data_IF_964115473156
#
_entry.id   IF_964115473156
#
_cell.length_a   1.000
_cell.length_b   1.000
_cell.length_c   1.000
_cell.angle_alpha   90.00
_cell.angle_beta   90.00
_cell.angle_gamma   90.00
#
_symmetry.space_group_name_H-M   'P 1'
#
loop_
_entity.id
_entity.type
_entity.pdbx_description
1 polymer ?
#
# COMPACT_ATOMS: atom_id res chain seq x y z
N UNK A 1 -3.43 64.78 -3.50
CA UNK A 1 -4.23 63.57 -3.78
C UNK A 1 -3.21 62.51 -3.55
N UNK A 2 -3.35 61.72 -2.60
CA UNK A 2 -3.21 60.66 -2.09
C UNK A 2 -3.28 59.26 -2.64
N UNK A 3 -2.43 58.54 -3.04
CA UNK A 3 -2.63 57.31 -3.94
C UNK A 3 -2.99 56.39 -3.18
N UNK A 4 -4.20 54.96 -3.13
CA UNK A 4 -4.61 54.02 -2.24
C UNK A 4 -3.39 52.86 -2.38
N UNK A 5 -3.10 52.56 -0.80
CA UNK A 5 -2.31 51.05 -0.89
C UNK A 5 -3.55 50.15 -0.83
N UNK A 6 -3.08 49.26 -1.81
CA UNK A 6 -3.69 48.47 -2.28
C UNK A 6 -3.20 47.04 -0.82
N UNK A 7 -3.54 46.61 -0.20
CA UNK A 7 -3.27 45.50 0.97
C UNK A 7 -3.62 44.43 0.35
N UNK A 8 -2.53 43.77 -0.15
CA UNK A 8 -2.78 42.34 -0.65
C UNK A 8 -3.07 41.44 0.76
N UNK A 9 -4.09 40.51 1.13
CA UNK A 9 -4.11 40.13 2.24
C UNK A 9 -4.24 38.43 1.73
N UNK A 10 -3.01 37.74 2.21
CA UNK A 10 -2.60 36.64 2.18
C UNK A 10 -3.50 35.58 2.82
N UNK A 11 -4.55 34.87 2.27
CA UNK A 11 -5.04 33.95 2.42
C UNK A 11 -4.54 32.48 3.01
N UNK A 12 -3.59 32.18 4.64
CA UNK A 12 -3.37 31.21 4.80
C UNK A 12 -4.35 30.40 5.06
N UNK A 13 -4.85 28.97 3.89
CA UNK A 13 -5.61 28.13 4.22
C UNK A 13 -4.25 27.31 5.61
N UNK A 14 -4.75 27.58 6.79
CA UNK A 14 -4.48 26.33 7.66
C UNK A 14 -5.75 25.41 7.86
N UNK A 15 -4.85 23.90 7.35
CA UNK A 15 -5.23 22.80 7.66
C UNK A 15 -5.80 23.03 8.75
N UNK A 16 -6.44 23.21 9.78
CA UNK A 16 -6.24 22.01 11.04
C UNK A 16 -6.13 20.73 10.97
N UNK A 17 -4.77 20.50 11.82
CA UNK A 17 -4.88 18.91 11.90
C UNK A 17 -5.49 18.58 13.21
N UNK A 18 -6.28 17.95 12.70
CA UNK A 18 -7.41 17.12 14.18
C UNK A 18 -5.88 16.50 15.23
N UNK A 19 -6.47 16.11 16.51
CA UNK A 19 -5.66 15.67 17.37
C UNK A 19 -5.05 14.60 16.32
N UNK A 20 -3.98 14.50 16.47
CA UNK A 20 -3.00 12.78 15.91
C UNK A 20 -3.26 12.19 17.68
N UNK A 21 -3.77 10.90 16.75
CA UNK A 21 -3.65 9.92 17.56
C UNK A 21 -2.54 9.62 18.08
N UNK A 22 -2.27 9.22 19.30
CA UNK A 22 -0.92 9.25 19.71
C UNK A 22 -0.77 7.66 18.91
N UNK A 23 0.74 8.23 18.40
CA UNK A 23 0.85 6.64 16.81
C UNK A 23 2.17 5.66 18.24
N UNK A 24 1.29 4.69 18.15
CA UNK A 24 2.09 3.39 19.18
C UNK A 24 3.61 3.32 18.32
N UNK A 25 4.21 3.80 17.25
CA UNK A 25 5.24 3.65 17.00
C UNK A 25 5.14 2.97 15.40
N UNK A 26 4.12 2.20 15.52
CA UNK A 26 4.05 1.40 14.43
C UNK A 26 3.74 1.61 12.79
N UNK A 27 4.14 1.14 12.21
CA UNK A 27 4.15 1.41 10.32
C UNK A 27 4.08 3.08 9.92
N UNK A 28 5.23 3.37 10.90
CA UNK A 28 6.04 5.04 10.74
C UNK A 28 5.67 5.20 8.98
N UNK A 29 6.24 4.17 8.36
CA UNK A 29 6.18 4.24 6.92
C UNK A 29 5.00 3.48 6.31
N UNK A 30 4.54 3.37 4.95
CA UNK A 30 3.77 2.25 4.64
C UNK A 30 4.58 0.99 4.31
N UNK A 31 3.80 -0.27 5.07
CA UNK A 31 4.30 -1.42 4.89
C UNK A 31 4.92 -1.88 3.74
N UNK A 32 6.18 -2.89 3.51
CA UNK A 32 6.61 -3.43 2.42
C UNK A 32 6.74 -4.94 2.28
N UNK A 33 5.77 -5.91 2.00
CA UNK A 33 6.53 -6.92 2.12
C UNK A 33 5.93 -8.04 0.74
N UNK A 34 5.42 -9.05 1.19
CA UNK A 34 4.70 -9.99 0.75
C UNK A 34 3.33 -10.61 1.11
N UNK A 35 2.30 -11.22 0.07
CA UNK A 35 1.43 -11.86 0.43
C UNK A 35 0.99 -12.80 -0.16
N UNK A 36 0.35 -13.84 0.03
CA UNK A 36 -0.16 -15.35 -0.54
C UNK A 36 -1.12 -14.72 -0.90
N UNK A 37 -1.99 -13.96 -1.28
CA UNK A 37 -3.38 -14.31 -1.95
C UNK A 37 -3.51 -14.42 -2.88
N UNK A 38 -2.87 -13.24 -3.70
CA UNK A 38 -3.22 -13.11 -5.33
C UNK A 38 -2.60 -13.73 -6.00
N UNK A 39 -1.66 -14.69 -5.50
CA UNK A 39 -0.80 -15.78 -6.56
C UNK A 39 -1.77 -17.16 -6.28
N UNK A 40 -1.48 -17.28 -4.91
CA UNK A 40 -1.66 -18.70 -4.25
C UNK A 40 -2.85 -19.21 -3.74
N UNK A 41 -3.52 -17.92 -3.57
CA UNK A 41 -5.07 -18.10 -2.59
C UNK A 41 -5.12 -19.11 -1.54
N UNK A 42 -5.93 -20.08 -1.38
CA UNK A 42 -6.23 -21.39 -0.77
C UNK A 42 -5.34 -22.35 -0.80
N UNK A 43 -4.27 -22.29 -2.09
CA UNK A 43 -3.17 -23.23 -2.79
C UNK A 43 -2.16 -22.78 -1.80
N UNK A 44 -1.73 -22.35 -0.76
CA UNK A 44 -0.86 -21.40 0.32
C UNK A 44 -0.34 -22.43 1.16
N UNK A 45 0.63 -22.91 1.38
CA UNK A 45 0.95 -23.79 2.48
C UNK A 45 2.71 -23.21 3.03
N UNK A 46 2.78 -24.16 4.15
CA UNK A 46 4.24 -23.70 4.69
C UNK A 46 5.20 -23.71 3.64
N UNK A 47 5.39 -24.56 2.89
CA UNK A 47 6.51 -24.69 1.95
C UNK A 47 6.80 -23.09 0.80
N UNK A 48 5.40 -22.62 0.55
CA UNK A 48 5.45 -21.18 -0.28
C UNK A 48 5.73 -20.61 0.43
N UNK A 49 5.53 -20.45 2.10
CA UNK A 49 5.74 -19.10 2.46
C UNK A 49 7.18 -19.07 3.01
N UNK A 50 7.47 -20.46 3.21
CA UNK A 50 9.27 -20.52 3.64
C UNK A 50 10.20 -19.72 2.00
N UNK A 51 9.34 -20.82 0.93
CA UNK A 51 9.96 -20.10 -0.37
C UNK A 51 10.37 -18.50 -0.67
N UNK A 52 8.76 -18.31 -0.50
CA UNK A 52 8.94 -16.42 -0.40
C UNK A 52 9.52 -15.84 0.73
N UNK A 53 9.55 -16.30 1.74
CA UNK A 53 10.50 -15.74 2.70
C UNK A 53 12.46 -15.76 2.52
N UNK A 54 12.41 -17.18 1.79
CA UNK A 54 14.41 -17.09 1.07
C UNK A 54 13.88 -16.00 -0.23
N UNK A 55 13.47 -16.07 -1.01
CA UNK A 55 13.16 -15.45 -2.06
C UNK A 55 13.29 -14.08 -1.85
N UNK A 56 12.44 -13.33 -0.75
CA UNK A 56 12.83 -11.72 -0.49
C UNK A 56 14.15 -11.71 -0.10
N UNK A 57 14.91 -12.72 0.64
CA UNK A 57 16.60 -12.23 0.72
C UNK A 57 17.14 -12.13 -0.52
N UNK A 58 17.33 -13.96 -1.20
CA UNK A 58 17.80 -14.20 -2.03
C UNK A 58 17.80 -12.72 -3.19
N UNK A 59 16.39 -12.49 -3.48
CA UNK A 59 16.52 -11.45 -4.47
C UNK A 59 16.90 -9.95 -4.37
N UNK A 60 17.00 -9.94 -2.86
CA UNK A 60 17.52 -8.14 -2.54
C UNK A 60 16.07 -7.70 -2.06
N UNK A 61 14.83 -7.94 -2.13
CA UNK A 61 13.55 -6.91 -1.24
C UNK A 61 13.95 -6.90 -0.15
N UNK A 62 14.56 -8.15 0.47
CA UNK A 62 14.75 -7.15 2.06
C UNK A 62 15.49 -6.14 2.35
N UNK A 63 16.81 -6.21 1.20
CA UNK A 63 17.38 -5.07 1.33
C UNK A 63 16.88 -3.77 0.52
N UNK A 64 15.83 -3.69 0.31
CA UNK A 64 14.91 -2.37 -0.52
C UNK A 64 14.36 -2.35 0.35
N UNK A 65 13.68 -2.74 1.42
CA UNK A 65 12.78 -2.36 2.75
C UNK A 65 11.38 -3.37 2.83
N UNK A 66 11.65 -4.39 1.95
CA UNK A 66 10.06 -5.54 2.01
C UNK A 66 10.66 -6.25 3.37
N UNK A 67 9.34 -6.01 4.54
CA UNK A 67 10.23 -6.69 5.86
C UNK A 67 8.96 -7.58 5.92
N UNK A 68 7.78 -7.78 5.62
CA UNK A 68 6.28 -8.67 6.11
C UNK A 68 6.66 -10.00 5.20
N UNK A 69 6.29 -11.06 5.69
CA UNK A 69 5.85 -12.17 5.10
C UNK A 69 4.52 -12.47 5.66
N UNK A 70 3.50 -11.91 4.62
CA UNK A 70 1.84 -12.48 5.22
C UNK A 70 1.18 -13.46 4.38
N UNK A 71 0.99 -14.62 5.33
CA UNK A 71 -0.06 -15.81 5.45
C UNK A 71 -1.29 -14.75 5.23
N UNK A 72 -1.85 -14.62 3.88
CA UNK A 72 -3.44 -14.93 4.15
C UNK A 72 -4.32 -15.94 4.32
N UNK A 73 -5.70 -15.60 3.58
CA UNK A 73 -6.72 -16.97 3.86
C UNK A 73 -6.52 -18.49 3.93
N UNK A 74 -6.99 -19.40 4.35
CA UNK A 74 -6.93 -20.14 4.80
C UNK A 74 -5.77 -21.17 5.24
N UNK A 75 -5.29 -20.68 6.47
CA UNK A 75 -4.26 -21.37 6.86
C UNK A 75 -5.08 -22.48 8.47
N UNK A 76 -6.21 -21.96 8.20
CA UNK A 76 -6.85 -22.09 9.30
C UNK A 76 -7.53 -23.24 9.36
N UNK A 77 -7.72 -24.26 10.65
CA UNK A 77 -8.02 -25.34 10.52
C UNK A 77 -9.21 -25.31 11.54
N UNK A 78 -9.43 -25.78 12.86
CA UNK A 78 -10.51 -25.92 13.46
C UNK A 78 -9.97 -25.31 15.08
N UNK A 79 -11.21 -25.34 15.48
CA UNK A 79 -10.40 -24.37 17.40
C UNK A 79 -10.34 -25.64 18.10
N UNK A 80 -9.12 -26.08 18.74
CA UNK A 80 -9.17 -26.69 19.79
C UNK A 80 -10.05 -26.33 21.53
N UNK A 81 -9.87 -27.52 22.22
CA UNK A 81 -11.06 -27.64 23.46
C UNK A 81 -10.86 -26.15 24.21
N UNK A 82 -9.79 -25.05 24.42
CA UNK A 82 -9.83 -24.16 25.10
C UNK A 82 -9.94 -22.92 23.94
N UNK A 83 -11.23 -23.15 22.79
CA UNK A 83 -11.16 -22.38 21.79
C UNK A 83 -10.62 -21.67 20.80
N UNK A 84 -9.02 -21.69 21.02
CA UNK A 84 -7.88 -21.31 19.78
C UNK A 84 -8.06 -21.80 18.78
N UNK A 85 -8.13 -20.75 17.35
CA UNK A 85 -7.26 -21.29 16.26
C UNK A 85 -6.22 -22.28 16.18
N UNK A 86 -6.56 -23.30 15.67
CA UNK A 86 -4.97 -24.21 15.08
C UNK A 86 -5.22 -24.36 13.64
N UNK A 87 -3.80 -24.46 13.02
CA UNK A 87 -3.66 -23.92 11.81
C UNK A 87 -3.52 -25.31 11.00
N UNK A 88 -4.25 -25.37 9.84
CA UNK A 88 -4.61 -26.87 9.00
C UNK A 88 -3.11 -27.40 9.00
N UNK A 89 -3.39 -28.85 9.68
CA UNK A 89 -1.73 -29.24 9.91
C UNK A 89 -1.49 -30.06 8.25
N UNK A 90 -2.44 -30.10 7.38
CA UNK A 90 -2.15 -30.61 5.92
C UNK A 90 -0.99 -29.65 5.58
N UNK A 91 -1.54 -28.43 5.46
CA UNK A 91 -0.57 -27.10 4.96
C UNK A 91 0.56 -26.39 5.54
N UNK A 92 -0.32 -26.75 7.02
CA UNK A 92 1.02 -26.25 7.94
C UNK A 92 1.20 -27.23 9.56
N UNK A 93 2.06 -27.98 8.61
CA UNK A 93 2.66 -29.15 9.97
C UNK A 93 3.44 -28.98 11.07
N UNK A 94 4.30 -27.72 10.99
CA UNK A 94 5.16 -27.19 11.95
C UNK A 94 4.48 -26.17 13.16
N UNK A 95 3.41 -25.63 12.49
CA UNK A 95 2.56 -25.18 13.17
C UNK A 95 2.69 -23.41 12.73
N UNK A 96 1.86 -22.03 13.54
CA UNK A 96 2.44 -20.95 12.67
C UNK A 96 3.54 -20.39 13.86
N UNK A 97 3.88 -20.98 14.55
CA UNK A 97 4.76 -20.48 15.84
C UNK A 97 6.28 -20.78 14.95
N UNK A 98 6.31 -21.95 14.58
CA UNK A 98 8.03 -22.86 13.84
C UNK A 98 8.00 -21.84 12.71
N UNK A 99 7.07 -21.29 11.70
CA UNK A 99 6.77 -20.92 10.72
C UNK A 99 7.31 -19.39 10.80
N UNK A 100 6.68 -18.50 11.65
CA UNK A 100 7.31 -17.29 12.57
C UNK A 100 8.63 -17.22 12.60
N UNK A 101 9.29 -18.32 13.40
CA UNK A 101 10.39 -18.11 13.97
C UNK A 101 11.39 -18.24 12.41
N UNK A 102 10.84 -18.84 11.51
CA UNK A 102 11.52 -19.48 10.36
C UNK A 102 11.76 -17.87 9.71
N UNK A 103 10.25 -17.45 9.39
CA UNK A 103 10.83 -16.17 8.98
C UNK A 103 11.75 -15.09 9.87
N UNK A 104 12.02 -14.86 11.03
CA UNK A 104 11.92 -14.15 12.14
C UNK A 104 13.34 -14.41 11.93
N UNK A 105 13.78 -15.93 11.82
CA UNK A 105 15.26 -16.15 11.41
C UNK A 105 16.04 -15.94 10.28
N UNK A 106 15.53 -15.00 9.08
CA UNK A 106 15.67 -14.42 7.86
C UNK A 106 15.87 -12.93 7.73
N UNK A 107 15.67 -12.69 9.43
CA UNK A 107 15.55 -10.89 9.47
C UNK A 107 14.50 -10.76 8.91
N UNK A 108 13.28 -11.13 8.87
CA UNK A 108 11.59 -10.60 8.16
C UNK A 108 10.79 -10.75 9.18
N UNK A 109 9.49 -10.03 8.93
CA UNK A 109 8.48 -10.62 9.74
C UNK A 109 7.21 -11.27 9.52
N UNK A 110 6.55 -11.30 10.69
CA UNK A 110 5.52 -12.67 9.84
C UNK A 110 4.41 -12.05 10.38
N UNK A 111 3.66 -11.75 8.74
CA UNK A 111 2.16 -11.69 9.32
C UNK A 111 0.98 -12.56 9.29
N UNK A 112 0.00 -12.49 9.39
CA UNK A 112 -0.88 -13.50 9.39
C UNK A 112 -2.29 -12.73 8.74
N UNK A 113 -3.45 -13.45 8.28
CA UNK A 113 -5.01 -13.32 8.02
C UNK A 113 -6.03 -13.49 9.16
N UNK A 114 -7.15 -12.79 9.15
CA UNK A 114 -8.48 -13.16 10.38
C UNK A 114 -9.61 -12.27 9.61
N UNK A 115 -10.33 -12.93 9.57
CA UNK A 115 -12.01 -11.86 9.70
C UNK A 115 -12.73 -11.48 10.79
N UNK A 116 -12.89 -10.65 10.80
CA UNK A 116 -14.23 -10.04 11.60
C UNK A 116 -15.30 -10.82 11.91
N UNK A 117 -16.03 -11.49 10.96
CA UNK A 117 -16.76 -12.65 10.73
C UNK A 117 -16.56 -13.59 11.40
N UNK A 118 -18.07 -14.43 11.28
CA UNK A 118 -17.79 -15.78 12.21
C UNK A 118 -16.77 -16.92 11.08
N UNK A 119 -16.94 -16.27 9.35
CA UNK A 119 -16.01 -17.40 8.36
C UNK A 119 -15.33 -16.18 7.83
N UNK A 120 -14.09 -16.61 7.33
CA UNK A 120 -13.19 -15.82 6.50
C UNK A 120 -14.16 -15.56 5.10
N UNK A 121 -13.53 -15.05 4.36
CA UNK A 121 -14.01 -14.79 2.69
C UNK A 121 -14.10 -16.25 2.07
N UNK A 122 -12.78 -16.87 2.28
CA UNK A 122 -12.87 -18.39 1.86
C UNK A 122 -13.76 -19.32 2.92
N UNK A 123 -14.46 -19.15 3.55
CA UNK A 123 -15.49 -19.75 4.51
C UNK A 123 -14.32 -20.75 5.47
N UNK A 124 -13.44 -20.31 6.16
CA UNK A 124 -12.64 -20.83 7.34
C UNK A 124 -12.96 -20.04 8.15
N UNK A 125 -12.45 -20.62 9.67
CA UNK A 125 -12.88 -19.75 11.16
C UNK A 125 -12.40 -18.63 11.08
N UNK A 126 -13.40 -17.43 11.24
CA UNK A 126 -13.19 -15.93 11.19
C UNK A 126 -12.94 -16.20 13.23
N UNK A 127 -12.44 -14.60 13.81
CA UNK A 127 -12.50 -13.89 15.04
C UNK A 127 -13.43 -13.66 15.92
N UNK A 128 -14.94 -14.07 15.15
CA UNK A 128 -16.06 -13.55 15.80
C UNK A 128 -16.17 -14.02 17.25
N UNK A 129 -16.58 -13.41 18.41
CA UNK A 129 -16.06 -14.25 19.54
C UNK A 129 -15.24 -14.51 20.38
N UNK A 130 -13.87 -14.61 19.56
CA UNK A 130 -12.85 -15.02 19.93
C UNK A 130 -11.70 -13.96 20.00
N UNK A 131 -11.90 -12.93 19.66
CA UNK A 131 -10.79 -11.74 19.32
C UNK A 131 -9.52 -11.60 20.31
N UNK A 132 -9.87 -11.96 21.87
CA UNK A 132 -8.92 -11.87 22.75
C UNK A 132 -8.20 -13.41 22.79
N UNK A 133 -8.86 -14.27 22.38
CA UNK A 133 -8.04 -15.59 22.39
C UNK A 133 -7.68 -15.90 21.45
N UNK A 134 -7.84 -15.39 20.08
CA UNK A 134 -7.02 -14.98 18.48
C UNK A 134 -5.85 -14.38 18.50
N UNK A 135 -6.20 -13.05 19.35
CA UNK A 135 -5.26 -12.06 19.38
C UNK A 135 -3.17 -12.59 20.28
N UNK A 136 -4.08 -13.17 21.63
CA UNK A 136 -3.34 -13.88 22.51
C UNK A 136 -2.66 -14.90 21.85
N UNK A 137 -3.15 -15.66 21.14
CA UNK A 137 -2.64 -16.91 19.97
C UNK A 137 -1.44 -16.20 18.90
N UNK A 138 -1.95 -15.26 18.25
CA UNK A 138 -1.06 -14.28 17.41
C UNK A 138 0.38 -14.03 17.92
N UNK A 139 -0.10 -13.33 19.29
CA UNK A 139 0.88 -12.80 20.21
C UNK A 139 1.70 -14.00 20.23
N UNK A 140 1.62 -15.37 21.01
CA UNK A 140 2.02 -16.04 21.43
C UNK A 140 3.09 -16.75 20.24
N UNK A 141 2.39 -16.69 18.73
CA UNK A 141 2.82 -17.25 17.87
C UNK A 141 4.14 -16.15 17.27
N UNK A 142 3.99 -15.04 17.52
CA UNK A 142 5.32 -14.16 17.39
C UNK A 142 4.54 -13.33 16.01
N UNK A 143 3.30 -13.37 15.52
CA UNK A 143 3.01 -12.11 14.72
C UNK A 143 2.83 -10.99 14.74
N UNK A 144 3.61 -10.27 13.78
CA UNK A 144 3.98 -8.79 13.58
C UNK A 144 2.86 -7.97 13.01
N UNK A 145 2.58 -8.94 11.53
CA UNK A 145 1.13 -7.76 11.01
C UNK A 145 0.12 -8.85 11.07
N UNK A 146 -1.09 -8.32 10.93
CA UNK A 146 -2.65 -8.81 11.25
C UNK A 146 -3.50 -8.18 10.35
N UNK A 147 -3.97 -9.10 9.09
CA UNK A 147 -4.79 -8.28 8.05
C UNK A 147 -5.99 -8.83 8.54
N UNK A 148 -7.08 -8.00 9.05
CA UNK A 148 -8.50 -8.40 9.15
C UNK A 148 -9.46 -8.04 8.63
N UNK A 149 -10.35 -8.82 7.79
CA UNK A 149 -11.14 -8.85 6.84
C UNK A 149 -12.47 -8.36 7.33
N UNK A 150 -13.82 -9.01 6.77
CA UNK A 150 -15.12 -8.21 6.89
C UNK A 150 -16.40 -9.35 6.32
N UNK A 151 -15.77 -10.21 5.34
CA UNK A 151 -16.82 -11.46 5.51
C UNK A 151 -17.99 -11.99 6.49
N UNK A 152 -18.81 -12.42 6.68
CA UNK A 152 -19.90 -12.70 7.05
C UNK A 152 -20.02 -12.52 8.14
N UNK A 153 -20.35 -10.26 8.07
CA UNK A 153 -20.56 -9.79 9.68
C UNK A 153 -21.61 -9.10 9.21
N UNK A 154 -22.70 -10.36 9.06
CA UNK A 154 -23.63 -9.62 8.81
C UNK A 154 -24.40 -8.86 10.34
N UNK A 155 -25.36 -7.82 10.68
CA UNK A 155 -25.33 -7.23 11.73
C UNK A 155 -24.34 -6.62 12.78
N UNK A 156 -23.63 -6.72 12.14
CA UNK A 156 -22.04 -6.05 12.92
C UNK A 156 -21.83 -4.59 12.24
N UNK A 157 -21.23 -4.12 13.60
CA UNK A 157 -20.42 -2.54 12.95
C UNK A 157 -19.22 -2.64 13.04
N UNK A 158 -19.17 -2.15 12.14
CA UNK A 158 -17.32 -2.50 11.14
C UNK A 158 -16.38 -1.84 12.58
N UNK A 159 -16.74 -0.26 13.37
CA UNK A 159 -16.18 0.15 13.68
C UNK A 159 -15.81 -0.81 15.34
N UNK A 160 -17.21 -1.57 15.65
CA UNK A 160 -17.02 -1.85 16.80
C UNK A 160 -16.21 -3.26 16.79
N UNK A 161 -15.77 -3.63 15.89
CA UNK A 161 -15.62 -5.06 15.46
C UNK A 161 -14.27 -4.83 15.16
N UNK A 162 -13.65 -3.83 14.60
CA UNK A 162 -12.09 -3.46 14.46
C UNK A 162 -11.58 -3.22 15.82
N UNK A 163 -12.51 -1.95 16.53
CA UNK A 163 -12.27 -1.93 17.75
C UNK A 163 -12.01 -2.76 18.70
N UNK A 164 -13.04 -3.71 18.74
CA UNK A 164 -12.33 -5.07 19.93
C UNK A 164 -11.11 -5.11 19.09
N UNK A 165 -11.37 -6.03 17.93
CA UNK A 165 -9.90 -6.62 17.71
C UNK A 165 -8.35 -5.70 18.43
N UNK A 166 -8.79 -5.12 17.73
CA UNK A 166 -7.32 -3.76 18.11
C UNK A 166 -7.38 -3.64 19.76
N UNK A 167 -8.18 -3.44 20.18
CA UNK A 167 -7.91 -3.60 21.70
C UNK A 167 -7.36 -4.94 22.99
N UNK A 168 -7.76 -6.10 21.71
CA UNK A 168 -7.55 -7.52 22.45
C UNK A 168 -6.01 -7.55 21.70
N UNK A 169 -5.46 -6.88 20.44
CA UNK A 169 -4.15 -7.13 20.12
C UNK A 169 -3.26 -6.45 20.82
N UNK A 170 -3.76 -5.22 21.61
CA UNK A 170 -2.93 -3.98 22.47
C UNK A 170 -2.68 -5.07 23.58
N UNK A 171 -3.58 -5.50 23.54
CA UNK A 171 -3.87 -5.90 25.39
C UNK A 171 -2.29 -7.30 25.23
N UNK A 172 -1.98 -7.74 24.49
CA UNK A 172 -1.07 -8.64 24.62
C UNK A 172 0.26 -8.29 24.76
N UNK A 173 0.18 -6.47 24.66
CA UNK A 173 1.94 -6.66 24.81
C UNK A 173 2.61 -6.51 23.56
N UNK A 174 2.28 -7.28 22.46
CA UNK A 174 3.28 -7.53 21.14
C UNK A 174 2.70 -6.36 20.23
N UNK A 175 3.76 -5.99 19.94
CA UNK A 175 3.35 -4.52 18.72
C UNK A 175 3.61 -5.78 17.20
N UNK A 176 1.93 -5.24 17.30
CA UNK A 176 1.02 -6.09 15.93
C UNK A 176 0.58 -5.09 15.12
N UNK A 177 1.16 -4.08 13.66
CA UNK A 177 0.80 -3.87 12.70
C UNK A 177 -0.90 -4.30 12.53
N UNK A 178 -1.48 -3.62 12.98
CA UNK A 178 -3.36 -3.75 11.97
C UNK A 178 -3.41 -3.50 11.15
N UNK A 179 -3.95 -4.50 10.04
CA UNK A 179 -4.34 -3.93 9.04
C UNK A 179 -5.99 -4.05 8.75
N UNK A 180 -6.95 -3.30 8.48
CA UNK A 180 -8.34 -2.80 8.42
C UNK A 180 -8.65 -3.59 6.98
N UNK A 181 -9.82 -4.32 6.96
CA UNK A 181 -9.89 -4.68 5.61
C UNK A 181 -11.31 -5.01 5.31
N UNK A 182 -12.16 -3.62 5.04
CA UNK A 182 -13.18 -3.71 4.84
C UNK A 182 -13.97 -3.20 3.54
N UNK A 183 -12.91 -3.08 2.48
CA UNK A 183 -13.20 -2.51 0.75
C UNK A 183 -13.70 -1.13 1.00
N UNK A 184 -13.28 -0.12 1.98
CA UNK A 184 -13.80 1.45 1.85
C UNK A 184 -15.53 1.67 2.29
N UNK A 185 -15.90 -0.06 2.51
CA UNK A 185 -17.50 0.01 2.69
C UNK A 185 -18.35 1.34 3.43
N UNK A 186 -17.21 1.08 4.67
CA UNK A 186 -17.33 2.48 5.42
C UNK A 186 -16.87 3.71 5.79
N UNK A 187 -16.02 3.76 4.93
CA UNK A 187 -15.03 4.95 4.53
C UNK A 187 -14.38 5.41 6.03
N UNK A 188 -13.56 3.67 5.98
CA UNK A 188 -12.24 3.36 7.56
C UNK A 188 -11.16 4.71 7.05
N UNK A 189 -11.41 5.43 6.49
CA UNK A 189 -10.09 7.21 6.37
C UNK A 189 -10.47 7.78 7.14
N UNK A 190 -12.07 7.59 7.59
CA UNK A 190 -12.65 8.86 8.32
C UNK A 190 -12.41 8.00 9.92
N UNK A 191 -12.23 6.81 10.40
CA UNK A 191 -12.90 6.86 11.91
C UNK A 191 -11.88 5.80 12.02
N UNK A 192 -10.83 4.80 11.03
CA UNK A 192 -9.97 3.67 11.23
C UNK A 192 -8.44 4.44 12.12
N UNK A 193 -8.04 5.91 11.72
CA UNK A 193 -7.00 6.29 12.81
C UNK A 193 -7.15 5.94 14.03
N UNK A 194 -5.57 5.53 14.54
CA UNK A 194 -5.79 5.58 15.75
C UNK A 194 -6.91 3.66 16.53
N UNK A 195 -7.56 3.13 15.53
CA UNK A 195 -7.85 1.46 15.19
C UNK A 195 -6.79 0.87 14.97
N UNK A 196 -6.44 1.11 13.43
CA UNK A 196 -5.75 0.30 12.75
C UNK A 196 -4.26 0.83 12.19
N UNK A 197 -3.43 0.69 11.77
CA UNK A 197 -2.45 1.68 11.04
C UNK A 197 -2.43 1.53 9.48
N UNK A 198 -3.09 0.55 8.72
CA UNK A 198 -3.68 0.98 7.23
C UNK A 198 -5.53 0.19 7.78
N UNK A 199 -5.82 0.70 6.04
CA UNK A 199 -7.16 0.12 5.75
C UNK A 199 -7.09 -0.02 4.23
N UNK A 200 -8.19 -0.92 4.12
CA UNK A 200 -8.46 -1.45 2.16
C UNK A 200 -9.14 0.11 2.37
N UNK A 201 -8.79 0.85 0.87
CA UNK A 201 -9.80 1.87 0.94
C UNK A 201 -10.89 1.93 -0.39
N UNK A 202 -10.86 0.57 -1.19
CA UNK A 202 -10.99 -0.08 -2.41
C UNK A 202 -11.60 -1.55 -2.16
N UNK A 203 -12.12 -1.94 -3.10
CA UNK A 203 -12.22 -3.55 -3.65
C UNK A 203 -10.96 -4.00 -3.82
N UNK A 204 -11.22 -5.26 -4.00
CA UNK A 204 -10.19 -6.17 -4.02
C UNK A 204 -9.17 -5.99 -5.49
N UNK A 205 -8.04 -5.79 -6.10
CA UNK A 205 -7.37 -5.55 -6.91
C UNK A 205 -7.70 -6.96 -7.70
N UNK A 206 -7.85 -6.44 -9.31
CA UNK A 206 -7.86 -7.85 -10.01
C UNK A 206 -5.96 -6.95 -11.11
N UNK A 207 -5.50 -8.57 -11.78
CA UNK A 207 -4.42 -8.73 -12.23
C UNK A 207 -4.44 -7.84 -14.10
N UNK A 208 -5.68 -6.92 -13.85
CA UNK A 208 -5.80 -6.27 -15.04
C UNK A 208 -5.53 -4.31 -15.00
N UNK A 209 -5.28 -4.00 -16.15
CA UNK A 209 -5.06 -2.38 -16.37
C UNK A 209 -6.68 -1.43 -15.77
N UNK A 210 -7.80 -1.96 -16.95
CA UNK A 210 -9.00 -1.41 -16.48
C UNK A 210 -9.81 -2.23 -16.52
N UNK A 211 -10.67 -2.92 -15.84
CA UNK A 211 -11.51 -3.87 -15.31
C UNK A 211 -12.01 -3.56 -14.20
N UNK A 212 -13.79 -4.21 -14.42
CA UNK A 212 -14.40 -4.56 -13.22
C UNK A 212 -15.26 -5.87 -12.88
N UNK A 213 -15.38 -6.21 -11.84
CA UNK A 213 -15.77 -7.36 -11.75
C UNK A 213 -17.15 -7.57 -10.81
N UNK A 214 -18.28 -8.08 -11.46
CA UNK A 214 -19.87 -7.78 -10.82
C UNK A 214 -19.73 -8.13 -9.00
N UNK A 215 -18.96 -8.53 -8.38
CA UNK A 215 -18.54 -8.52 -7.07
C UNK A 215 -17.43 -7.68 -6.63
N UNK A 216 -17.30 -6.90 -7.60
CA UNK A 216 -16.22 -5.84 -6.57
C UNK A 216 -14.99 -5.88 -6.60
N UNK A 217 -14.42 -6.60 -7.62
CA UNK A 217 -13.01 -6.87 -8.30
C UNK A 217 -12.76 -5.56 -9.45
N UNK A 218 -11.48 -4.87 -9.09
CA UNK A 218 -10.87 -3.40 -9.68
C UNK A 218 -9.81 -3.60 -10.57
N UNK A 219 -9.74 -3.01 -11.82
CA UNK A 219 -8.39 -2.94 -12.23
C UNK A 219 -7.90 -1.27 -11.54
N UNK A 220 -6.53 -1.52 -11.83
CA UNK A 220 -5.44 -0.16 -11.38
C UNK A 220 -6.35 1.05 -11.92
N UNK A 221 -6.92 1.12 -12.65
CA UNK A 221 -7.57 2.50 -13.09
C UNK A 221 -8.78 3.14 -12.13
N UNK A 222 -9.62 1.61 -11.64
CA UNK A 222 -10.30 2.17 -10.97
C UNK A 222 -10.09 2.40 -9.47
N UNK A 223 -9.25 1.62 -9.03
CA UNK A 223 -8.68 1.94 -7.57
C UNK A 223 -7.82 3.49 -7.70
N UNK A 224 -7.29 3.37 -9.03
CA UNK A 224 -6.49 5.00 -8.36
C UNK A 224 -7.11 6.25 -8.60
N UNK A 225 -8.46 5.90 -9.19
CA UNK A 225 -9.86 7.57 -8.89
C UNK A 225 -10.22 7.33 -7.61
N UNK A 226 -10.46 5.89 -7.13
CA UNK A 226 -11.40 6.07 -6.05
C UNK A 226 -10.05 6.92 -4.78
N UNK A 227 -9.18 6.43 -4.97
CA UNK A 227 -8.04 6.89 -3.98
C UNK A 227 -7.36 8.50 -4.20
N UNK A 228 -7.49 9.42 -5.54
CA UNK A 228 -7.45 10.64 -5.75
C UNK A 228 -7.46 11.29 -4.65
N UNK A 229 -8.41 11.48 -4.42
CA UNK A 229 -9.34 12.86 -3.08
C UNK A 229 -8.85 11.86 -1.45
N UNK A 230 -8.67 10.92 -1.36
CA UNK A 230 -8.15 10.77 -0.09
C UNK A 230 -7.02 10.90 0.89
N UNK A 231 -5.80 11.56 0.18
CA UNK A 231 -4.51 12.18 0.54
C UNK A 231 -4.56 12.72 1.66
N UNK A 232 -5.74 13.53 2.09
CA UNK A 232 -5.93 14.13 3.30
C UNK A 232 -5.92 13.19 4.90
N UNK A 233 -6.11 12.03 4.49
CA UNK A 233 -5.98 11.02 5.41
C UNK A 233 -5.01 9.99 5.95
N UNK A 234 -4.39 10.23 4.72
CA UNK A 234 -3.10 9.13 4.89
C UNK A 234 -1.99 10.22 5.88
N UNK A 235 -1.18 8.94 6.19
CA UNK A 235 0.26 9.63 6.96
C UNK A 235 0.84 8.84 7.75
N UNK A 236 2.00 8.89 8.47
CA UNK A 236 2.95 8.06 9.49
C UNK A 236 1.95 7.73 10.45
N UNK A 237 1.78 5.91 10.22
CA UNK A 237 1.18 5.41 11.17
C UNK A 237 -0.66 4.98 10.75
N UNK A 238 -0.60 5.75 9.60
CA UNK A 238 -2.61 5.62 9.19
C UNK A 238 -2.51 6.19 7.57
N UNK A 239 -2.58 4.63 6.84
CA UNK A 239 -2.51 4.70 5.33
C UNK A 239 -3.40 4.21 4.60
N UNK A 240 -3.61 5.19 3.59
CA UNK A 240 -4.41 4.44 2.57
C UNK A 240 -4.18 3.48 1.76
N UNK A 241 -5.21 1.45 2.02
CA UNK A 241 -4.48 0.94 1.30
C UNK A 241 -5.06 0.44 -0.37
N UNK A 242 -4.14 0.64 -0.82
CA UNK A 242 -5.26 0.38 -2.78
C UNK A 242 -5.36 -0.95 -2.66
N UNK A 243 -4.86 -1.99 -1.84
CA UNK A 243 -4.53 -3.35 -2.18
C UNK A 243 -3.39 -3.65 -2.81
N UNK A 244 -2.95 -5.25 -2.87
CA UNK A 244 -1.67 -5.78 -3.02
C UNK A 244 -0.67 -4.78 -4.69
N UNK A 245 0.10 -5.06 -4.99
CA UNK A 245 0.57 -5.03 -6.11
C UNK A 245 0.54 -6.44 -7.02
N UNK A 246 0.09 -6.42 -8.17
CA UNK A 246 -0.20 -7.39 -9.17
C UNK A 246 0.91 -7.76 -9.92
N UNK A 247 2.24 -6.83 -9.60
CA UNK A 247 3.58 -7.11 -10.64
C UNK A 247 3.81 -8.13 -10.70
N UNK A 248 3.88 -9.16 -11.96
CA UNK A 248 4.14 -10.24 -12.16
C UNK A 248 3.20 -11.45 -12.29
N UNK A 249 1.76 -10.99 -11.65
CA UNK A 249 1.33 -11.63 -12.04
C UNK A 249 0.23 -12.66 -13.19
N UNK A 250 1.18 -11.55 -14.40
CA UNK A 250 0.65 -12.06 -15.92
C UNK A 250 -0.24 -11.66 -16.65
N UNK A 251 -1.04 -10.57 -16.29
CA UNK A 251 -2.37 -10.34 -16.70
C UNK A 251 -2.01 -8.83 -17.26
N UNK A 252 -1.28 -8.16 -16.43
CA UNK A 252 -0.36 -6.73 -16.75
C UNK A 252 0.88 -6.80 -17.87
N UNK A 253 0.99 -6.46 -18.54
CA UNK A 253 2.05 -5.84 -18.89
C UNK A 253 3.69 -4.87 -18.26
N UNK A 254 4.64 -4.96 -18.78
CA UNK A 254 5.31 -4.85 -18.27
C UNK A 254 5.51 -2.84 -18.24
N UNK A 255 4.65 -2.21 -18.77
CA UNK A 255 4.76 -0.58 -19.10
C UNK A 255 3.51 -0.68 -17.89
N UNK A 256 2.31 -1.56 -17.89
CA UNK A 256 1.48 -1.09 -16.74
C UNK A 256 2.08 -1.57 -15.43
N UNK A 257 2.57 -2.80 -15.17
CA UNK A 257 3.25 -2.78 -13.84
C UNK A 257 4.43 -2.12 -13.49
N UNK A 258 5.01 -1.43 -14.69
CA UNK A 258 5.85 -0.28 -14.26
C UNK A 258 4.63 1.11 -13.53
N UNK A 259 3.95 1.49 -14.09
CA UNK A 259 2.71 2.54 -13.88
C UNK A 259 2.05 2.36 -12.55
N UNK A 260 1.75 1.03 -12.59
CA UNK A 260 1.17 0.37 -10.82
C UNK A 260 1.93 0.40 -9.89
N UNK A 261 3.25 0.29 -10.29
CA UNK A 261 4.72 0.21 -8.94
C UNK A 261 4.90 1.33 -8.63
N UNK A 262 4.44 2.33 -9.97
CA UNK A 262 5.07 3.86 -9.48
C UNK A 262 3.85 4.54 -9.04
N UNK A 263 2.80 4.46 -9.22
CA UNK A 263 1.37 4.84 -8.73
C UNK A 263 1.48 4.88 -7.44
N UNK A 264 1.70 3.02 -6.82
CA UNK A 264 1.24 3.12 -5.81
C UNK A 264 2.22 3.56 -4.70
N UNK A 265 3.70 4.06 -5.26
CA UNK A 265 4.63 4.63 -4.37
C UNK A 265 4.18 6.00 -3.90
N UNK A 266 3.65 6.24 -5.36
CA UNK A 266 3.35 7.83 -5.10
C UNK A 266 2.07 8.28 -4.20
N UNK A 267 1.23 7.28 -4.01
CA UNK A 267 -0.14 7.26 -3.18
C UNK A 267 0.58 6.73 -1.88
N UNK A 268 1.69 6.85 -1.56
CA UNK A 268 2.29 6.11 -0.37
C UNK A 268 1.51 4.97 0.41
N UNK A 269 1.68 3.95 -0.51
CA UNK A 269 0.18 3.06 -0.25
C UNK A 269 1.62 2.27 0.09
N UNK A 270 1.05 0.55 0.88
CA UNK A 270 1.57 -0.88 1.31
C UNK A 270 2.46 -0.82 -0.31
N UNK A 271 3.79 -1.53 -0.02
CA UNK A 271 3.62 -2.17 -1.00
C UNK A 271 4.08 -3.51 -1.22
N UNK A 272 2.90 -4.59 -0.88
CA UNK A 272 3.09 -5.76 -0.91
C UNK A 272 2.69 -6.43 -1.79
N UNK A 273 4.02 -7.43 -2.43
CA UNK A 273 4.15 -7.79 -3.66
C UNK A 273 2.72 -9.10 -3.61
N UNK A 274 2.22 -9.31 -4.57
CA UNK A 274 1.17 -10.67 -4.54
C UNK A 274 1.26 -11.33 -5.63
N UNK A 275 2.13 -11.11 -5.91
CA UNK A 275 2.85 -12.26 -7.09
C UNK A 275 4.33 -13.53 -6.78
N UNK A 276 4.25 -15.07 -7.12
CA UNK A 276 5.13 -15.74 -6.98
C UNK A 276 6.71 -15.50 -7.14
N UNK A 277 7.12 -14.51 -5.71
CA UNK A 277 8.64 -13.81 -5.85
C UNK A 277 9.64 -15.17 -5.97
N UNK A 278 9.72 -16.19 -6.14
CA UNK A 278 10.55 -17.33 -5.79
C UNK A 278 10.77 -17.94 -7.68
N UNK A 279 9.84 -17.54 -8.21
CA UNK A 279 10.08 -17.46 -9.66
C UNK A 279 9.64 -16.45 -10.53
N UNK A 280 9.84 -14.69 -10.18
CA UNK A 280 9.59 -13.86 -10.64
C UNK A 280 10.75 -13.52 -11.75
N UNK A 281 10.81 -12.55 -13.01
CA UNK A 281 11.58 -12.45 -14.14
C UNK A 281 12.22 -11.28 -13.79
N UNK A 282 13.33 -11.44 -14.18
CA UNK A 282 14.35 -9.82 -14.05
C UNK A 282 13.83 -8.89 -14.15
N UNK A 283 12.96 -8.92 -15.42
CA UNK A 283 11.94 -7.07 -15.54
C UNK A 283 11.49 -6.97 -14.49
N UNK A 284 10.42 -8.00 -13.66
CA UNK A 284 9.31 -8.37 -12.53
C UNK A 284 10.38 -7.94 -11.72
N UNK A 285 11.37 -8.22 -11.23
CA UNK A 285 12.31 -7.73 -9.93
C UNK A 285 13.10 -6.58 -10.12
N UNK A 286 13.40 -5.93 -11.20
CA UNK A 286 13.72 -4.68 -11.51
C UNK A 286 12.87 -3.78 -11.11
N UNK A 287 11.21 -3.55 -11.32
CA UNK A 287 10.26 -2.73 -10.91
C UNK A 287 10.15 -3.09 -9.68
N UNK A 288 10.38 -4.19 -9.09
CA UNK A 288 9.82 -4.44 -7.45
C UNK A 288 11.03 -3.72 -6.85
N UNK A 289 12.02 -3.87 -7.08
CA UNK A 289 13.30 -3.22 -6.71
C UNK A 289 14.21 -1.57 -7.16
N UNK A 290 13.16 -1.20 -7.58
CA UNK A 290 13.88 0.23 -8.02
C UNK A 290 13.67 1.34 -6.94
N UNK A 291 15.05 1.14 -6.17
CA UNK A 291 14.77 2.31 -5.19
C UNK A 291 14.86 3.68 -4.61
N UNK A 292 14.55 4.30 -6.57
CA UNK A 292 14.68 5.69 -6.36
C UNK A 292 12.61 5.54 -6.21
N UNK A 293 12.45 4.21 -7.17
CA UNK A 293 10.42 4.27 -6.87
C UNK A 293 10.43 4.57 -5.51
N UNK A 294 10.72 3.42 -5.01
CA UNK A 294 10.95 3.14 -3.11
C UNK A 294 10.94 3.80 -2.39
N UNK A 295 12.09 4.63 -2.33
CA UNK A 295 12.34 5.89 -1.67
C UNK A 295 11.23 7.58 -1.94
N UNK A 296 10.29 7.42 -2.96
CA UNK A 296 9.20 8.30 -2.75
C UNK A 296 8.32 7.35 -2.10
N UNK A 297 7.97 6.19 -2.08
CA UNK A 297 6.93 5.65 -0.83
C UNK A 297 7.44 6.17 0.53
N UNK A 298 9.11 5.62 0.75
CA UNK A 298 9.19 5.33 2.16
C UNK A 298 9.58 6.88 2.75
N UNK A 299 9.27 7.89 1.62
CA UNK A 299 9.49 9.28 2.04
C UNK A 299 8.87 9.76 3.11
N UNK A 300 9.88 10.04 4.28
CA UNK A 300 9.20 10.40 5.98
C UNK A 300 8.87 11.66 6.05
N UNK A 301 8.14 12.33 4.96
CA UNK A 301 6.97 13.41 4.89
C UNK A 301 5.69 12.54 5.73
N UNK A 302 5.69 11.45 4.94
CA UNK A 302 4.55 10.69 5.06
C UNK A 302 3.56 10.94 4.31
N UNK A 303 3.41 11.81 3.27
CA UNK A 303 1.83 12.45 2.18
C UNK A 303 1.69 11.65 1.46
N UNK A 304 0.69 11.14 1.09
CA UNK A 304 -0.08 10.48 -0.10
C UNK A 304 -0.14 11.58 -1.45
N UNK A 305 0.16 10.82 -2.54
CA UNK A 305 0.34 12.43 -3.84
C UNK A 305 -0.81 11.95 -4.11
N UNK A 306 -1.18 13.29 -4.86
CA UNK A 306 -2.50 13.78 -5.55
C UNK A 306 -2.43 13.84 -7.31
N UNK A 307 -3.54 13.77 -7.39
CA UNK A 307 -3.79 14.44 -8.83
C UNK A 307 -4.01 15.26 -8.93
N UNK A 308 -2.80 16.56 -10.00
CA UNK A 308 -2.63 17.85 -10.31
C UNK A 308 -3.06 18.09 -11.43
N UNK A 309 -2.57 18.14 -12.49
CA UNK A 309 -3.72 17.68 -13.61
C UNK A 309 -4.67 16.26 -14.12
N UNK A 310 -5.75 16.59 -14.87
CA UNK A 310 -6.48 15.34 -15.38
C UNK A 310 -6.86 15.73 -16.91
N UNK A 311 -6.56 15.22 -17.67
CA UNK A 311 -6.77 15.49 -19.19
C UNK A 311 -7.69 14.04 -19.88
N UNK A 312 -8.28 13.45 -18.51
CA UNK A 312 -8.64 11.95 -19.49
C UNK A 312 -8.15 11.14 -19.24
N UNK A 313 -7.27 10.77 -20.91
CA UNK A 313 -6.33 9.74 -20.97
C UNK A 313 -4.69 10.42 -20.51
N UNK A 314 -4.69 11.33 -20.35
CA UNK A 314 -3.07 12.16 -19.59
C UNK A 314 -3.81 12.37 -17.86
N UNK A 315 -2.71 12.29 -17.34
CA UNK A 315 -2.73 12.55 -16.18
C UNK A 315 -1.58 13.56 -15.25
N UNK A 316 -1.39 14.02 -14.48
CA UNK A 316 -0.57 14.12 -13.76
C UNK A 316 -1.02 14.41 -12.51
N UNK A 317 0.09 13.63 -11.68
CA UNK A 317 0.09 13.25 -10.02
C UNK A 317 1.28 13.93 -9.47
N UNK A 318 1.16 14.25 -8.16
CA UNK A 318 2.53 14.71 -7.60
C UNK A 318 2.59 14.73 -6.10
N UNK A 319 3.47 14.24 -5.44
CA UNK A 319 3.91 13.57 -4.13
C UNK A 319 4.83 15.18 -3.59
N UNK A 320 4.73 15.63 -2.51
CA UNK A 320 5.80 16.69 -2.32
C UNK A 320 6.51 15.32 -1.10
N UNK A 321 8.01 15.83 -0.84
CA UNK A 321 9.17 15.08 -0.50
C UNK A 321 9.50 15.90 0.57
N UNK A 322 9.85 15.02 1.41
CA UNK A 322 10.60 15.84 2.71
C UNK A 322 12.10 16.64 3.05
N UNK A 323 12.81 16.58 1.83
CA UNK A 323 13.92 17.56 1.24
C UNK A 323 13.34 18.37 0.59
N UNK A 324 12.18 18.80 0.06
CA UNK A 324 11.68 20.24 -0.22
C UNK A 324 11.56 19.88 -1.98
N UNK A 325 11.47 18.74 -2.53
CA UNK A 325 11.22 17.84 -3.65
C UNK A 325 9.96 17.59 -3.99
N UNK A 326 9.67 16.95 -5.65
CA UNK A 326 8.61 16.70 -5.71
C UNK A 326 8.81 15.17 -6.51
N UNK A 327 8.06 14.41 -6.40
CA UNK A 327 7.80 13.09 -7.24
C UNK A 327 6.78 13.59 -8.07
N UNK A 328 6.97 13.50 -9.29
CA UNK A 328 6.28 13.87 -10.17
C UNK A 328 5.45 12.51 -10.99
N UNK A 329 4.57 12.24 -11.59
CA UNK A 329 4.31 11.11 -12.39
C UNK A 329 3.23 11.56 -13.57
N UNK A 330 3.96 11.30 -14.99
CA UNK A 330 3.18 11.51 -16.08
C UNK A 330 2.74 10.43 -16.73
N UNK A 331 1.53 10.26 -16.43
CA UNK A 331 0.65 9.13 -16.90
C UNK A 331 -0.30 9.15 -17.83
N UNK A 332 -0.10 7.94 -19.22
CA UNK A 332 -0.81 7.76 -19.75
C UNK A 332 -1.91 6.91 -19.97
N UNK A 333 -2.92 6.96 -19.59
CA UNK A 333 -3.82 5.64 -19.62
C UNK A 333 -4.25 5.38 -21.04
N UNK A 334 -4.30 6.21 -22.17
CA UNK A 334 -4.56 5.69 -23.14
C UNK A 334 -3.38 4.97 -24.14
N UNK A 335 -4.09 4.53 -25.11
CA UNK A 335 -3.35 3.77 -26.03
C UNK A 335 -2.35 3.98 -26.54
N UNK A 336 -2.56 5.17 -27.19
CA UNK A 336 -1.61 5.85 -27.99
C UNK A 336 -0.13 6.73 -26.99
N UNK A 337 1.07 6.83 -27.62
CA UNK A 337 2.02 6.95 -26.99
C UNK A 337 1.77 8.42 -26.68
N UNK A 338 1.11 9.51 -25.65
CA UNK A 338 0.99 11.09 -25.47
C UNK A 338 2.31 11.67 -25.08
N UNK A 339 2.41 12.79 -25.41
CA UNK A 339 3.24 14.14 -24.77
C UNK A 339 2.28 14.64 -23.48
N UNK A 340 2.73 14.45 -22.56
CA UNK A 340 2.32 15.00 -21.16
C UNK A 340 2.73 16.18 -20.46
N UNK A 341 2.32 17.48 -20.58
CA UNK A 341 3.43 18.48 -19.81
C UNK A 341 2.52 19.27 -18.45
N UNK A 342 3.96 19.31 -18.00
CA UNK A 342 3.35 20.32 -16.62
C UNK A 342 4.27 20.95 -16.21
N UNK A 343 3.60 22.42 -16.01
CA UNK A 343 4.70 23.33 -14.77
C UNK A 343 4.61 23.37 -14.40
N UNK A 344 5.82 24.04 -13.70
CA UNK A 344 6.48 24.10 -12.08
C UNK A 344 5.69 24.52 -11.13
N UNK A 345 4.38 25.42 -11.71
CA UNK A 345 3.43 26.17 -10.89
C UNK A 345 2.40 24.93 -10.61
N UNK A 346 2.29 23.65 -11.28
CA UNK A 346 1.41 23.29 -11.48
C UNK A 346 1.43 21.85 -10.17
N UNK A 347 3.10 21.72 -9.98
CA UNK A 347 3.30 21.03 -8.64
C UNK A 347 3.79 21.68 -7.31
N UNK A 348 3.57 22.93 -7.80
CA UNK A 348 3.48 24.42 -6.67
C UNK A 348 5.16 24.11 -5.90
N UNK A 349 5.73 25.09 -6.93
CA UNK A 349 6.87 25.94 -7.17
C UNK A 349 6.83 26.72 -7.91
N UNK A 350 7.49 27.90 -8.19
CA UNK A 350 7.44 29.23 -8.58
C UNK A 350 7.75 28.62 -9.76
N UNK A 351 7.41 29.87 -10.95
CA UNK A 351 7.55 29.47 -12.17
C UNK A 351 9.26 29.69 -12.68
N UNK A 352 9.90 30.12 -12.25
CA UNK A 352 11.41 30.81 -12.02
C UNK A 352 12.45 30.09 -11.47
N UNK A 353 11.65 28.95 -10.61
CA UNK A 353 12.31 28.36 -9.52
C UNK A 353 13.44 27.40 -10.51
N UNK A 354 14.61 27.15 -10.13
CA UNK A 354 15.43 26.32 -10.74
C UNK A 354 15.25 24.85 -10.26
N UNK A 355 15.52 23.82 -11.06
CA UNK A 355 15.18 22.58 -10.31
C UNK A 355 15.96 21.33 -11.69
N UNK A 356 16.47 20.47 -10.76
CA UNK A 356 17.37 19.16 -11.10
C UNK A 356 16.05 18.30 -11.26
N UNK A 357 15.69 17.71 -12.62
CA UNK A 357 14.67 16.83 -12.52
C UNK A 357 15.67 15.47 -13.04
N UNK A 358 15.17 14.40 -12.40
CA UNK A 358 15.40 13.19 -12.71
C UNK A 358 15.19 12.08 -13.07
N UNK A 359 14.66 11.33 -14.13
CA UNK A 359 13.89 10.29 -14.02
C UNK A 359 13.98 9.28 -13.47
N UNK A 360 13.17 8.38 -12.90
CA UNK A 360 13.84 7.51 -11.91
C UNK A 360 13.57 5.95 -12.44
N UNK A 361 12.80 6.10 -13.60
CA UNK A 361 13.02 4.57 -14.14
C UNK A 361 14.40 4.90 -15.29
N UNK A 362 14.69 5.82 -16.22
CA UNK A 362 15.63 6.05 -16.80
C UNK A 362 16.82 6.47 -16.58
N UNK A 363 16.59 6.37 -14.93
CA UNK A 363 17.68 6.93 -13.88
C UNK A 363 18.56 7.92 -14.87
N UNK A 364 18.33 8.80 -15.35
CA UNK A 364 19.10 10.32 -15.78
C UNK A 364 18.39 11.54 -15.47
N UNK A 365 19.52 12.08 -15.81
CA UNK A 365 18.57 13.55 -15.31
C UNK A 365 18.40 14.17 -16.50
N UNK A 366 17.10 15.00 -16.65
CA UNK A 366 16.23 15.23 -18.04
C UNK A 366 15.94 16.79 -17.66
N UNK A 367 15.47 17.63 -19.03
CA UNK A 367 16.09 19.31 -18.86
C UNK A 367 14.43 19.49 -18.88
N UNK A 368 14.81 20.70 -18.65
CA UNK A 368 12.70 21.50 -19.08
C UNK A 368 12.82 21.08 -20.32
N UNK A 369 11.78 21.56 -20.69
CA UNK A 369 11.52 21.70 -22.29
C UNK A 369 10.85 22.83 -22.43
N UNK A 370 10.86 24.43 -22.97
CA UNK A 370 10.12 25.52 -23.24
C UNK A 370 9.83 26.19 -21.76
N UNK A 371 10.22 25.78 -20.84
CA UNK A 371 9.66 26.04 -19.42
C UNK A 371 8.83 25.45 -18.67
N UNK A 372 8.34 24.15 -19.27
CA UNK A 372 7.71 23.04 -18.71
C UNK A 372 8.08 21.60 -18.26
N UNK A 373 7.74 21.03 -17.75
CA UNK A 373 8.40 19.57 -17.54
C UNK A 373 7.54 18.45 -18.67
N UNK A 374 8.00 18.06 -19.56
CA UNK A 374 7.73 17.07 -21.02
C UNK A 374 8.58 15.63 -20.41
N UNK A 375 6.96 14.60 -20.67
CA UNK A 375 7.26 13.13 -20.78
C UNK A 375 6.67 12.69 -22.17
N UNK A 376 6.95 11.51 -22.36
CA UNK A 376 6.15 11.14 -23.72
C UNK A 376 6.17 8.92 -23.19
N UNK A 377 4.90 9.26 -22.03
CA UNK A 377 4.84 7.67 -21.73
C UNK A 377 3.82 7.00 -22.77
N UNK A 378 4.27 5.35 -23.04
CA UNK A 378 3.77 5.20 -23.97
C UNK A 378 2.09 4.66 -23.49
N UNK A 379 1.64 3.89 -24.64
CA UNK A 379 0.34 3.30 -23.90
C UNK A 379 0.44 2.52 -22.08
N UNK A 380 -0.80 3.13 -21.40
CA UNK A 380 -0.84 2.44 -20.27
C UNK A 380 0.71 2.71 -19.09
N UNK A 381 1.60 3.11 -19.54
CA UNK A 381 2.92 3.55 -18.82
C UNK A 381 3.16 5.28 -18.09
N UNK A 382 4.08 4.97 -17.58
CA UNK A 382 4.20 6.39 -17.12
C UNK A 382 6.11 6.76 -17.28
N UNK A 383 6.07 8.37 -16.99
CA UNK A 383 7.17 8.86 -16.85
C UNK A 383 7.51 9.68 -15.28
N UNK A 384 8.16 8.73 -14.42
CA UNK A 384 8.43 8.81 -13.32
C UNK A 384 9.35 10.23 -13.22
N UNK A 385 9.32 10.74 -12.13
CA UNK A 385 10.87 12.23 -12.46
C UNK A 385 10.21 12.71 -10.75
N UNK A 386 11.73 12.48 -10.26
CA UNK A 386 11.87 13.35 -8.98
C UNK A 386 12.21 14.97 -9.63
N UNK A 387 11.56 15.98 -8.88
CA UNK A 387 12.01 17.32 -9.31
C UNK A 387 12.41 17.87 -8.03
N UNK A 388 13.92 18.39 -7.92
CA UNK A 388 14.41 19.09 -6.75
C UNK A 388 14.97 20.53 -6.95
N UNK A 389 14.31 21.51 -6.32
CA UNK A 389 14.32 22.92 -6.29
C UNK A 389 16.45 23.24 -6.05
N UNK A 390 16.69 23.76 -6.74
CA UNK A 390 18.41 24.27 -6.86
C UNK A 390 18.40 25.75 -6.12
N UNK A 391 19.62 26.19 -5.59
CA UNK A 391 19.68 27.19 -5.41
C UNK A 391 20.02 28.07 -6.64
#
# INVERSE_FOLDING_TARGET
MPKPVTLAMAIALGVAAGPAAASDGLALAPPMGWNSWNKFHCDVNEKVVRDAADAMVASGMKDAGSEYVVVDDCWQGERDAAGRMVPDRERFPSGMKALADYVHSKGLRFGLYSDAGEFTCATRLGSKGHEATDAKSYAEWGVDYLKYDWCHTEGQDARESYGLMSRALRATGRPIVFSICEWGSTKPWTWAAGVGHLWRATGDIQDCWDCGREWGGMGITHILDLLADLHPYAGPGRWNDPDMLEVGNGGLTLAESRAHFSLWALLAAPLMAGNDIATMTPEVRDILLNREVIAVDQDPLGVQGRRVLDGGHNEVWMKPLSDGSRAVVLLNRGTDTMAIRCRLEDIGFAATQKVRIRDVWAKKDVALENGAIEGKPKSHDVVMLRVTPVD
#
